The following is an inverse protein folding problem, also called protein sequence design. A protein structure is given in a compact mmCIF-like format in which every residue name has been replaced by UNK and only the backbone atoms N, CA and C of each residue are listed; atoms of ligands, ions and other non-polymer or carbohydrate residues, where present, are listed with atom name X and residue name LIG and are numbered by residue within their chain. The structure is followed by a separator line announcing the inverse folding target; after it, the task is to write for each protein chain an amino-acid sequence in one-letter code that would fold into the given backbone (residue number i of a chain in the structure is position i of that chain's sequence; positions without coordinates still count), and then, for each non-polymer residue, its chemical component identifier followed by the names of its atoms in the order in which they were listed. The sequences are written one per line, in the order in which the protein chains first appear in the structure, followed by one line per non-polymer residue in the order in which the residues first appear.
data_IF_908877710519
#
_entry.id   IF_908877710519
#
_cell.length_a   1.000
_cell.length_b   1.000
_cell.length_c   1.000
_cell.angle_alpha   90.00
_cell.angle_beta   90.00
_cell.angle_gamma   90.00
#
_symmetry.space_group_name_H-M   'P 1'
#
loop_
_entity.id
_entity.type
_entity.pdbx_description
1 polymer ?
#
# COMPACT_ATOMS: atom_id res chain seq x y z
N UNK A 1 9.59 15.70 12.14
CA UNK A 1 9.79 15.43 10.50
C UNK A 1 10.72 14.02 10.93
N UNK A 2 10.48 12.72 10.94
CA UNK A 2 10.92 11.44 11.62
C UNK A 2 11.59 10.87 10.32
N UNK A 3 12.82 10.92 10.31
CA UNK A 3 13.68 10.33 9.46
C UNK A 3 13.16 8.53 8.59
N UNK A 4 12.46 8.08 9.23
CA UNK A 4 11.72 6.81 8.85
C UNK A 4 10.74 6.77 7.66
N UNK A 5 10.64 8.12 7.34
CA UNK A 5 9.87 8.25 6.07
C UNK A 5 10.23 8.46 4.87
N UNK A 6 11.47 9.01 5.01
CA UNK A 6 12.42 8.73 4.17
C UNK A 6 12.82 7.14 3.34
N UNK A 7 12.98 6.40 4.65
CA UNK A 7 13.39 4.97 4.15
C UNK A 7 12.50 4.57 3.58
N UNK A 8 11.36 4.59 3.43
CA UNK A 8 10.10 4.27 2.19
C UNK A 8 9.84 4.73 1.00
N UNK A 9 9.81 5.77 1.32
CA UNK A 9 9.75 6.63 0.02
C UNK A 9 10.99 6.94 -1.80
N UNK A 10 11.65 6.02 -1.40
CA UNK A 10 12.34 5.40 -2.50
C UNK A 10 11.76 4.03 -2.67
N UNK A 11 11.23 3.10 -1.72
CA UNK A 11 11.04 1.34 -2.03
C UNK A 11 10.40 1.58 -3.03
N UNK A 12 10.59 0.76 -4.05
CA UNK A 12 10.05 0.25 -5.66
C UNK A 12 9.92 -1.26 -5.36
N UNK A 13 10.44 -1.60 -4.51
CA UNK A 13 10.11 -3.07 -4.54
C UNK A 13 9.59 -3.92 -3.34
N UNK A 14 8.26 -3.52 -3.54
CA UNK A 14 6.96 -3.76 -2.05
C UNK A 14 6.56 -5.57 -1.89
N UNK A 15 7.02 -6.45 -2.72
CA UNK A 15 7.40 -7.53 -2.70
C UNK A 15 8.40 -7.81 -1.09
N UNK A 16 9.67 -7.38 -1.51
CA UNK A 16 10.66 -7.32 -0.90
C UNK A 16 10.21 -6.55 0.58
N UNK A 17 9.70 -5.92 0.32
CA UNK A 17 9.85 -4.88 1.89
C UNK A 17 8.27 -5.30 2.24
N UNK A 18 7.64 -6.27 1.59
CA UNK A 18 6.92 -7.25 2.98
C UNK A 18 7.51 -8.22 3.69
N UNK A 19 8.51 -8.69 3.23
CA UNK A 19 9.54 -10.25 3.62
C UNK A 19 10.46 -9.02 4.74
N UNK A 20 10.90 -8.10 4.52
CA UNK A 20 11.37 -7.23 5.66
C UNK A 20 11.42 -7.55 7.39
N UNK A 21 12.25 -7.75 8.32
CA UNK A 21 12.47 -8.11 9.54
C UNK A 21 11.72 -7.13 10.67
N UNK A 22 11.96 -5.91 9.72
CA UNK A 22 11.46 -4.36 10.65
C UNK A 22 9.70 -4.32 9.83
N UNK A 23 9.15 -5.05 8.58
CA UNK A 23 7.67 -4.75 8.29
C UNK A 23 6.74 -3.61 8.87
N UNK A 24 6.90 -4.70 10.13
CA UNK A 24 5.74 -4.39 11.23
C UNK A 24 5.72 -3.09 11.66
N UNK A 25 7.06 -2.23 11.76
CA UNK A 25 7.14 -1.26 12.38
C UNK A 25 6.91 0.01 11.24
N UNK A 26 7.18 -0.66 9.69
CA UNK A 26 7.19 0.62 8.70
C UNK A 26 6.19 0.69 8.02
N UNK A 27 5.42 -0.62 7.83
CA UNK A 27 3.89 -1.14 7.20
C UNK A 27 3.09 0.48 7.25
N UNK A 28 2.92 1.09 8.51
CA UNK A 28 2.15 1.74 8.86
C UNK A 28 2.57 3.26 8.08
N UNK A 29 3.90 3.52 7.63
CA UNK A 29 4.30 4.78 7.23
C UNK A 29 4.52 4.65 5.47
N UNK A 30 4.78 3.16 5.10
CA UNK A 30 4.70 2.68 4.07
C UNK A 30 3.54 2.57 3.05
N UNK A 31 2.45 2.13 3.94
CA UNK A 31 1.22 1.32 3.11
C UNK A 31 0.53 2.41 2.50
N UNK A 32 0.45 3.74 2.85
CA UNK A 32 -0.45 4.88 2.14
C UNK A 32 0.66 5.43 0.75
N UNK A 33 1.99 5.05 0.44
CA UNK A 33 2.92 4.74 -0.31
C UNK A 33 2.67 3.80 -1.41
N UNK A 34 3.03 2.96 -0.57
CA UNK A 34 2.25 1.56 -1.05
C UNK A 34 1.06 1.74 -2.14
N UNK A 35 -0.30 1.91 -1.73
CA UNK A 35 -1.22 1.94 -2.24
C UNK A 35 -1.21 2.96 -3.70
N UNK A 36 -0.79 4.22 -3.84
CA UNK A 36 -0.49 5.17 -4.41
C UNK A 36 0.43 4.65 -5.63
N UNK A 37 1.66 4.05 -5.21
CA UNK A 37 2.33 3.41 -5.98
C UNK A 37 1.72 2.18 -6.73
N UNK A 38 0.95 1.49 -6.19
CA UNK A 38 -0.37 -0.03 -6.89
C UNK A 38 -1.09 0.93 -7.82
N UNK A 39 -1.96 2.13 -7.10
CA UNK A 39 -2.52 2.90 -8.13
C UNK A 39 -2.22 3.38 -9.10
N UNK A 40 -0.70 4.05 -9.07
CA UNK A 40 -0.23 4.21 -10.58
C UNK A 40 0.03 3.28 -11.27
N UNK A 41 0.52 2.62 -11.39
CA UNK A 41 1.20 1.48 -11.63
C UNK A 41 -0.05 0.83 -12.87
N UNK A 42 -1.33 0.22 -11.68
CA UNK A 42 -2.30 -0.13 -12.61
C UNK A 42 -2.84 0.79 -13.68
N UNK A 43 -2.53 2.39 -13.75
CA UNK A 43 -3.05 3.42 -13.77
C UNK A 43 -4.40 3.81 -13.69
N UNK A 44 -4.91 3.81 -12.13
CA UNK A 44 -6.20 3.65 -11.75
C UNK A 44 -5.80 4.90 -10.87
N UNK A 45 -6.49 6.06 -11.57
CA UNK A 45 -6.47 7.36 -11.18
C UNK A 45 -8.04 7.84 -9.85
N UNK A 46 -8.70 6.43 -9.99
CA UNK A 46 -9.66 6.84 -8.52
C UNK A 46 -9.76 5.47 -7.89
N UNK A 47 -9.52 6.28 -6.74
CA UNK A 47 -9.46 5.42 -5.06
C UNK A 47 -10.79 4.28 -5.03
N UNK A 48 -11.76 4.61 -5.68
CA UNK A 48 -13.16 3.52 -5.85
C UNK A 48 -12.89 2.99 -7.07
N UNK A 49 -12.26 2.81 -8.19
CA UNK A 49 -11.85 1.35 -8.92
C UNK A 49 -10.91 1.17 -8.51
N UNK A 50 -9.95 1.23 -7.67
CA UNK A 50 -8.73 0.56 -7.20
C UNK A 50 -9.50 -0.14 -5.83
N UNK A 51 -10.54 0.22 -4.98
CA UNK A 51 -10.89 -0.71 -4.25
C UNK A 51 -11.72 -1.56 -4.33
N UNK A 52 -12.69 -1.10 -5.29
CA UNK A 52 -13.37 -2.44 -5.81
C UNK A 52 -12.36 -3.49 -6.53
N UNK A 53 -11.29 -3.19 -7.63
CA UNK A 53 -10.71 -4.53 -7.88
C UNK A 53 -9.55 -4.90 -6.56
N UNK A 54 -9.50 -4.82 -5.14
CA UNK A 54 -8.90 -5.17 -3.85
C UNK A 54 -9.93 -5.71 -3.67
N UNK A 55 -11.10 -5.71 -3.78
CA UNK A 55 -12.58 -6.62 -2.96
C UNK A 55 -12.09 -5.49 -1.53
N UNK A 56 -12.00 -4.14 -1.63
CA UNK A 56 -12.57 -3.33 -0.40
C UNK A 56 -13.78 -2.17 -0.59
N UNK A 57 -14.28 -1.76 0.61
CA UNK A 57 -14.97 -0.54 0.87
C UNK A 57 -14.01 0.72 0.18
N UNK A 58 -14.19 1.71 -0.27
CA UNK A 58 -13.73 2.75 -0.31
C UNK A 58 -13.52 3.77 1.15
N UNK A 59 -14.14 3.15 1.83
CA UNK A 59 -13.54 3.95 3.48
C UNK A 59 -12.85 3.18 4.04
N UNK A 60 -12.48 1.82 4.03
CA UNK A 60 -11.22 0.78 4.48
C UNK A 60 -10.11 1.33 3.59
N UNK A 61 -9.79 1.74 2.57
CA UNK A 61 -9.22 2.31 1.49
C UNK A 61 -8.72 3.76 2.10
N UNK A 62 -9.37 4.39 2.47
CA UNK A 62 -9.23 5.79 3.01
C UNK A 62 -8.82 5.55 4.24
N UNK A 63 -9.06 4.92 5.04
CA UNK A 63 -7.97 3.99 6.19
C UNK A 63 -7.01 4.10 6.16
N UNK A 64 -6.67 3.04 5.18
CA UNK A 64 -5.48 2.58 4.79
C UNK A 64 -4.16 3.75 4.50
N UNK A 65 -5.18 4.52 3.70
CA UNK A 65 -4.31 5.83 2.83
C UNK A 65 -4.25 7.23 4.03
N UNK A 66 -4.87 6.95 5.41
CA UNK A 66 -4.70 7.83 6.43
C UNK A 66 -3.62 8.36 7.08
N UNK A 67 -3.21 9.59 7.49
CA UNK A 67 -1.51 9.55 7.63
C UNK A 67 -1.92 9.10 9.61
N UNK A 68 -0.58 7.92 9.76
CA UNK A 68 -0.19 7.87 10.61
C UNK A 68 0.05 8.74 12.07
N UNK A 69 -1.06 7.85 13.16
CA UNK A 69 -1.12 8.41 14.19
C UNK A 69 -2.54 9.69 13.94
N UNK A 70 -3.39 9.41 12.82
CA UNK A 70 -4.46 10.28 13.23
C UNK A 70 -6.06 9.15 13.44
N UNK A 71 -6.96 9.08 14.02
CA UNK A 71 -7.83 8.47 14.44
C UNK A 71 -8.45 7.84 13.67
N UNK A 72 -8.29 7.84 12.32
CA UNK A 72 -9.27 7.05 11.04
C UNK A 72 -8.02 6.51 10.86
N UNK A 73 -6.82 6.31 11.52
CA UNK A 73 -5.63 5.16 10.83
C UNK A 73 -6.00 4.39 11.07
N UNK A 74 -5.36 3.01 10.13
CA UNK A 74 -5.91 1.75 10.15
C UNK A 74 -4.75 0.90 9.46
N UNK A 75 -4.03 0.39 10.53
CA UNK A 75 -2.97 -0.31 9.33
C UNK A 75 -3.54 -1.63 9.14
N UNK A 76 -3.14 -1.79 7.91
CA UNK A 76 -3.48 -2.79 6.15
C UNK A 76 -2.88 -3.80 6.95
N UNK A 77 -3.98 -5.17 6.86
CA UNK A 77 -3.83 -6.20 7.47
C UNK A 77 -2.49 -6.86 6.51
N UNK A 78 -1.37 -8.18 6.67
CA UNK A 78 -0.47 -8.31 5.82
C UNK A 78 -0.96 -9.18 4.87
N UNK A 79 -2.32 -10.10 4.50
CA UNK A 79 -2.87 -10.25 3.68
C UNK A 79 -3.19 -9.52 2.59
N UNK A 80 -3.65 -8.44 3.07
CA UNK A 80 -4.29 -7.19 1.89
C UNK A 80 -2.60 -6.80 1.16
N UNK A 81 -1.52 -6.82 1.84
CA UNK A 81 0.01 -6.38 1.48
C UNK A 81 0.32 -7.40 0.46
N UNK A 82 -0.21 -8.43 0.67
CA UNK A 82 0.49 -9.81 -0.07
C UNK A 82 -0.51 -9.75 -1.43
N UNK A 83 -1.84 -9.45 -1.32
CA UNK A 83 -2.90 -9.71 -2.01
C UNK A 83 -2.47 -8.16 -3.11
N UNK A 84 -2.39 -7.67 -3.33
CA UNK A 84 -2.41 -6.58 -3.58
C UNK A 84 -0.68 -6.46 -4.94
N UNK A 85 0.16 -6.93 -3.82
CA UNK A 85 1.53 -7.21 -4.18
C UNK A 85 1.25 -8.47 -5.54
N UNK A 86 0.60 -9.48 -5.66
CA UNK A 86 0.45 -10.14 -6.47
C UNK A 86 -0.73 -9.74 -7.64
N UNK A 87 -1.76 -9.04 -7.67
CA UNK A 87 -2.17 -8.00 -8.47
C UNK A 87 -1.48 -7.62 -9.26
N UNK A 88 -0.66 -6.56 -8.55
CA UNK A 88 1.10 -5.65 -9.18
C UNK A 88 1.41 -6.74 -10.11
N UNK A 89 2.31 -7.42 -9.56
CA UNK A 89 3.43 -8.89 -10.23
C UNK A 89 2.35 -9.58 -11.70
N UNK A 90 0.94 -9.94 -11.17
CA UNK A 90 0.50 -10.22 -12.54
C UNK A 90 -0.04 -8.90 -13.45
N UNK A 91 -0.18 -7.83 -13.52
CA UNK A 91 -0.24 -7.02 -14.47
C UNK A 91 1.23 -6.31 -14.46
N UNK A 92 1.99 -6.58 -14.54
CA UNK A 92 3.30 -6.49 -14.66
C UNK A 92 4.04 -7.42 -16.07
N UNK A 93 3.49 -8.85 -15.75
CA UNK A 93 3.67 -9.55 -16.75
C UNK A 93 3.12 -9.83 -17.03
N UNK A 94 2.01 -8.74 -17.75
CA UNK A 94 1.11 -8.94 -18.77
C UNK A 94 0.99 -7.63 -19.74
N UNK A 95 1.92 -7.21 -19.36
CA UNK A 95 2.50 -5.74 -19.98
C UNK A 95 3.71 -5.79 -21.32
#
# INVERSE_FOLDING_TARGET
MSAQEGAVAGERNWGQFVARADFDKLAPLAQALFLQDAMSQLGMTRKEQFAQRIGVSKKCLNKWMARHGTSEFRNMPSMAWKFIGEILAHTAAQS
#
